data_IF_089744454250
#
_entry.id   IF_089744454250
#
_cell.length_a   1.000
_cell.length_b   1.000
_cell.length_c   1.000
_cell.angle_alpha   90.00
_cell.angle_beta   90.00
_cell.angle_gamma   90.00
#
_symmetry.space_group_name_H-M   'P 1'
#
loop_
_entity.id
_entity.type
_entity.pdbx_description
1 polymer ?
#
# COMPACT_ATOMS: atom_id res chain seq x y z
N UNK A 1 -1.52 3.14 -22.55
CA UNK A 1 -0.70 3.13 -21.52
C UNK A 1 0.00 5.05 -21.35
N UNK A 2 0.33 5.49 -22.19
CA UNK A 2 0.57 7.17 -22.38
C UNK A 2 -0.73 7.71 -21.93
N UNK A 3 -1.97 7.91 -22.72
CA UNK A 3 -2.90 8.48 -22.22
C UNK A 3 -3.28 7.93 -20.52
N UNK A 4 -2.83 6.89 -20.49
CA UNK A 4 -3.45 6.68 -18.66
C UNK A 4 -2.57 6.79 -17.85
N UNK A 5 -1.38 7.12 -18.12
CA UNK A 5 -0.71 7.88 -17.17
C UNK A 5 -0.39 9.38 -17.73
N UNK A 6 -0.68 10.24 -18.14
CA UNK A 6 -1.06 11.86 -18.25
C UNK A 6 -2.66 11.94 -18.21
N UNK A 7 -3.53 11.20 -17.56
CA UNK A 7 -4.43 11.16 -16.74
C UNK A 7 -4.19 11.07 -15.68
N UNK A 8 -3.13 10.31 -15.01
CA UNK A 8 -2.90 9.94 -13.89
C UNK A 8 -2.15 11.05 -13.21
N UNK A 9 -0.75 12.01 -13.84
CA UNK A 9 -0.27 12.73 -13.88
C UNK A 9 -1.19 14.35 -13.59
N UNK A 10 -2.01 14.36 -14.24
CA UNK A 10 -3.00 15.64 -14.41
C UNK A 10 -4.00 15.16 -12.99
N UNK A 11 -4.84 14.27 -12.67
CA UNK A 11 -5.30 13.98 -11.50
C UNK A 11 -4.31 14.38 -10.24
N UNK A 12 -3.19 13.75 -10.25
CA UNK A 12 -2.37 14.19 -9.32
C UNK A 12 -1.85 15.47 -9.17
N UNK A 13 -1.70 16.26 -10.04
CA UNK A 13 -1.47 17.48 -10.11
C UNK A 13 -3.05 18.39 -9.60
N UNK A 14 -4.01 18.27 -9.61
CA UNK A 14 -5.45 18.37 -9.45
C UNK A 14 -5.70 18.19 -8.11
N UNK A 15 -5.29 17.10 -7.13
CA UNK A 15 -5.18 17.27 -5.77
C UNK A 15 -4.45 17.88 -5.11
N UNK A 16 -2.98 17.76 -4.78
CA UNK A 16 -2.07 18.74 -4.11
C UNK A 16 -0.61 18.12 -5.14
N UNK A 17 0.66 19.17 -4.73
CA UNK A 17 1.66 19.08 -5.26
C UNK A 17 2.55 18.49 -4.36
N UNK A 18 2.31 17.38 -3.57
CA UNK A 18 2.98 16.31 -3.09
C UNK A 18 2.56 14.94 -4.08
N UNK A 19 0.83 14.89 -3.67
CA UNK A 19 0.99 13.88 -4.81
C UNK A 19 1.70 14.06 -6.31
N UNK A 20 1.25 14.89 -7.23
CA UNK A 20 2.14 15.11 -8.18
C UNK A 20 3.74 14.81 -8.50
N UNK A 21 4.59 14.91 -7.65
CA UNK A 21 5.82 15.13 -7.06
C UNK A 21 6.32 13.31 -6.97
N UNK A 22 5.41 12.59 -6.29
CA UNK A 22 6.14 11.48 -6.55
C UNK A 22 5.16 10.55 -7.56
N UNK A 23 4.01 11.35 -8.05
CA UNK A 23 3.62 10.01 -9.09
C UNK A 23 4.35 9.83 -10.15
N UNK A 24 5.98 10.36 -10.75
CA UNK A 24 6.64 9.95 -11.51
C UNK A 24 7.34 8.39 -11.02
N UNK A 25 7.51 8.88 -9.95
CA UNK A 25 7.72 7.05 -8.81
C UNK A 25 6.89 6.00 -9.32
N UNK A 26 5.57 6.65 -8.67
CA UNK A 26 4.59 5.42 -8.67
C UNK A 26 4.36 4.72 -10.38
N UNK A 27 4.61 5.46 -11.01
CA UNK A 27 4.66 5.00 -12.87
C UNK A 27 5.77 4.40 -12.73
N UNK A 28 6.76 4.50 -12.78
CA UNK A 28 7.92 4.49 -12.81
C UNK A 28 7.75 2.65 -12.31
N UNK A 29 7.52 2.47 -10.80
CA UNK A 29 7.46 1.09 -10.41
C UNK A 29 6.00 0.50 -11.06
N UNK A 30 5.22 0.72 -11.36
CA UNK A 30 4.05 0.29 -11.76
C UNK A 30 3.77 -0.36 -13.23
N UNK A 31 4.96 0.75 -14.04
CA UNK A 31 4.93 0.45 -15.46
C UNK A 31 6.86 -0.46 -15.56
N UNK A 32 7.09 -0.27 -14.94
CA UNK A 32 8.62 -1.21 -14.53
C UNK A 32 7.97 -2.04 -13.52
N UNK A 33 7.22 -3.08 -12.82
CA UNK A 33 7.21 -3.90 -12.31
C UNK A 33 7.72 -5.40 -12.88
N UNK A 34 6.86 -5.42 -14.16
CA UNK A 34 6.74 -6.66 -15.02
C UNK A 34 8.39 -7.15 -15.36
N UNK A 35 9.06 -5.95 -15.57
CA UNK A 35 10.45 -6.53 -16.33
C UNK A 35 11.06 -7.18 -15.09
N UNK A 36 11.12 -6.93 -13.66
CA UNK A 36 11.53 -7.05 -12.63
C UNK A 36 11.77 -8.74 -12.65
N UNK A 37 11.24 -9.60 -12.54
CA UNK A 37 11.43 -11.29 -13.25
C UNK A 37 12.73 -11.46 -13.94
N UNK A 38 13.27 -10.35 -15.07
CA UNK A 38 14.20 -10.65 -15.12
C UNK A 38 15.80 -10.64 -14.38
N UNK A 39 15.71 -10.00 -13.44
CA UNK A 39 16.93 -9.53 -12.31
C UNK A 39 16.55 -10.35 -11.07
N UNK A 40 15.77 -10.41 -10.81
CA UNK A 40 15.31 -10.62 -9.40
C UNK A 40 14.15 -11.71 -9.21
N UNK A 41 14.17 -12.90 -8.30
CA UNK A 41 13.06 -13.55 -7.84
C UNK A 41 12.33 -12.81 -6.65
N UNK A 42 12.67 -11.88 -6.90
CA UNK A 42 11.73 -10.87 -5.54
C UNK A 42 10.46 -9.96 -6.14
N UNK A 43 10.23 -10.38 -7.06
CA UNK A 43 9.75 -9.43 -8.37
C UNK A 43 8.26 -8.99 -7.75
N UNK A 44 7.43 -10.45 -7.32
CA UNK A 44 6.37 -10.42 -6.36
C UNK A 44 6.10 -9.04 -5.16
N UNK A 45 7.43 -8.94 -4.69
CA UNK A 45 7.28 -7.50 -3.79
C UNK A 45 7.35 -5.98 -4.34
N UNK A 46 7.96 -6.23 -5.97
CA UNK A 46 7.72 -4.87 -6.41
C UNK A 46 6.53 -5.16 -7.00
N UNK A 47 5.64 -6.00 -7.27
CA UNK A 47 4.08 -5.66 -7.30
C UNK A 47 3.34 -5.14 -6.18
N UNK A 48 3.98 -6.20 -5.11
CA UNK A 48 3.40 -5.29 -3.86
C UNK A 48 3.81 -3.57 -3.33
N UNK A 49 4.60 -3.83 -3.72
CA UNK A 49 5.25 -2.36 -3.48
C UNK A 49 3.98 -1.09 -4.50
N UNK A 50 3.92 -1.50 -5.75
CA UNK A 50 3.27 -0.67 -6.87
C UNK A 50 1.64 -0.93 -6.42
N UNK A 51 1.33 -1.59 -6.06
CA UNK A 51 -0.12 -1.57 -4.93
C UNK A 51 -0.03 -0.87 -3.76
N UNK A 52 1.08 -1.16 -2.81
CA UNK A 52 1.44 -0.19 -1.18
C UNK A 52 1.15 0.98 -1.21
N UNK A 53 1.69 1.95 -2.62
CA UNK A 53 1.52 2.64 -2.78
C UNK A 53 0.29 3.41 -2.83
N UNK A 54 -1.10 2.89 -3.34
CA UNK A 54 -2.58 3.36 -2.86
C UNK A 54 -2.57 3.85 -1.33
N UNK A 55 -2.38 2.89 -0.48
CA UNK A 55 -2.63 3.48 1.08
C UNK A 55 -1.83 5.27 1.18
N UNK A 56 -0.53 4.80 1.18
CA UNK A 56 0.40 6.02 0.53
C UNK A 56 -0.54 6.99 -0.07
N UNK A 57 0.14 6.76 -1.16
CA UNK A 57 -1.05 8.06 -1.70
C UNK A 57 -2.62 8.73 -1.63
N UNK A 58 -3.23 7.98 -1.45
CA UNK A 58 -5.00 8.54 -0.28
C UNK A 58 -4.16 9.15 1.03
N UNK A 59 -3.46 8.80 1.73
CA UNK A 59 -3.14 9.62 2.78
C UNK A 59 -2.29 10.84 2.33
N UNK A 60 -1.91 10.85 1.72
CA UNK A 60 -0.97 11.87 0.83
C UNK A 60 -2.21 12.67 0.33
N UNK A 61 -3.21 12.61 -0.52
CA UNK A 61 -4.07 13.19 -0.93
C UNK A 61 -4.97 13.98 -0.02
N UNK A 62 -5.17 13.28 0.90
CA UNK A 62 -5.88 13.73 2.59
C UNK A 62 -5.67 14.29 2.97
N UNK A 63 -3.70 14.67 3.24
CA UNK A 63 -3.15 15.28 4.10
C UNK A 63 -2.23 16.46 3.55
N UNK A 64 -2.33 16.15 2.65
CA UNK A 64 -1.26 17.36 1.51
C UNK A 64 -1.93 18.67 1.59
N UNK A 65 -0.69 19.62 1.12
CA UNK A 65 -0.89 21.02 1.12
C UNK A 65 -2.01 21.37 0.12
N UNK A 66 -2.64 22.44 -0.31
CA UNK A 66 -3.10 22.75 -1.59
C UNK A 66 -2.00 23.39 -2.04
N UNK A 67 -2.12 23.90 -3.64
CA UNK A 67 -1.35 25.15 -4.04
C UNK A 67 -1.72 26.17 -3.54
N UNK A 68 -1.04 26.92 -2.29
CA UNK A 68 -1.29 28.04 -1.95
C UNK A 68 -0.14 29.32 -3.00
N UNK A 69 -0.34 29.69 -3.92
CA UNK A 69 0.23 30.60 -4.68
C UNK A 69 -0.22 32.49 -4.35
N UNK A 70 -0.52 32.40 -3.04
CA UNK A 70 -0.91 33.84 -2.15
C UNK A 70 0.19 34.15 -1.35
N UNK A 71 1.00 33.10 -0.91
CA UNK A 71 2.28 33.11 0.18
C UNK A 71 3.43 33.28 -0.55
N UNK A 72 3.45 33.73 -1.38
CA UNK A 72 4.79 33.88 -1.91
C UNK A 72 6.29 32.61 -1.75
N UNK A 73 5.52 31.84 -0.92
CA UNK A 73 6.48 30.90 -0.58
C UNK A 73 6.35 29.80 -2.19
N UNK A 74 6.54 30.13 -3.18
CA UNK A 74 6.96 29.21 -4.44
C UNK A 74 7.80 28.13 -3.61
N UNK A 75 7.54 27.17 -3.87
CA UNK A 75 8.27 25.70 -4.66
C UNK A 75 9.45 25.62 -3.21
N UNK A 76 9.07 24.40 -1.56
CA UNK A 76 9.58 24.03 -1.08
C UNK A 76 9.34 22.59 -2.03
N UNK A 77 9.87 22.33 -3.24
CA UNK A 77 9.67 20.85 -3.84
C UNK A 77 10.30 19.89 -2.46
N UNK A 78 9.28 18.78 -2.61
CA UNK A 78 9.34 17.77 -1.39
C UNK A 78 11.58 17.16 -1.76
N UNK A 79 11.89 17.13 -2.97
CA UNK A 79 13.16 17.07 -3.75
C UNK A 79 14.36 18.27 -2.92
N UNK A 80 13.88 19.64 -2.86
CA UNK A 80 14.76 20.62 -2.94
C UNK A 80 14.98 20.99 -1.30
N UNK A 81 13.74 20.81 -0.72
CA UNK A 81 14.04 21.09 1.01
C UNK A 81 14.14 19.73 1.59
N UNK A 82 14.51 18.80 0.86
CA UNK A 82 15.32 17.84 1.15
C UNK A 82 16.92 17.25 1.30
N UNK A 83 17.32 18.64 0.19
CA UNK A 83 18.54 18.44 0.31
C UNK A 83 19.31 19.97 0.68
N UNK A 84 18.49 20.67 0.25
CA UNK A 84 18.68 22.04 1.01
C UNK A 84 18.52 23.00 2.29
N UNK A 85 18.28 21.95 3.32
CA UNK A 85 18.03 22.41 4.24
C UNK A 85 19.01 21.63 5.39
N UNK A 86 20.57 21.99 5.11
CA UNK A 86 21.87 21.88 5.53
C UNK A 86 21.61 23.44 6.31
N UNK A 87 21.53 24.27 6.07
CA UNK A 87 21.65 25.55 6.91
C UNK A 87 20.28 26.36 6.95
N UNK A 88 19.39 26.72 7.85
CA UNK A 88 18.78 27.84 7.75
C UNK A 88 16.97 27.43 7.98
N UNK A 89 16.32 26.38 7.91
CA UNK A 89 15.46 26.29 7.74
C UNK A 89 14.76 25.41 8.56
N UNK A 90 14.44 25.55 10.05
CA UNK A 90 13.87 24.88 10.75
C UNK A 90 13.08 23.66 10.65
N UNK A 91 12.90 22.63 11.01
CA UNK A 91 12.27 21.88 11.11
C UNK A 91 11.09 20.93 9.95
N UNK A 92 10.75 21.95 9.04
CA UNK A 92 10.20 21.53 7.83
C UNK A 92 9.82 20.56 7.06
N UNK A 93 11.24 20.05 7.16
CA UNK A 93 11.46 18.16 6.39
C UNK A 93 11.25 17.53 7.08
N UNK A 94 11.67 17.25 8.60
CA UNK A 94 10.90 16.43 9.58
C UNK A 94 9.19 16.38 9.41
N UNK A 95 8.76 17.63 9.93
CA UNK A 95 7.22 17.34 10.00
C UNK A 95 6.84 17.08 8.64
N UNK A 96 7.02 17.03 7.48
CA UNK A 96 6.57 16.66 5.92
C UNK A 96 6.78 15.28 5.89
N UNK A 97 7.99 14.95 6.29
CA UNK A 97 8.13 13.21 6.22
C UNK A 97 7.57 12.26 7.38
N UNK A 98 7.23 12.95 8.30
CA UNK A 98 6.90 12.75 9.67
C UNK A 98 5.45 12.54 9.39
N UNK A 99 4.38 13.04 8.50
CA UNK A 99 3.19 13.02 7.88
C UNK A 99 3.50 11.42 7.30
N UNK A 100 4.54 11.46 6.07
CA UNK A 100 4.01 10.53 5.05
C UNK A 100 3.99 9.09 6.40
N UNK A 101 5.06 8.88 7.41
CA UNK A 101 5.61 7.97 7.99
C UNK A 101 4.61 7.43 9.17
N UNK A 102 3.87 7.73 9.31
CA UNK A 102 2.77 8.08 10.36
C UNK A 102 2.57 6.14 10.49
N UNK A 103 2.56 5.72 11.70
CA UNK A 103 3.02 4.17 11.93
C UNK A 103 1.67 3.31 11.19
N UNK A 104 0.88 4.06 11.71
CA UNK A 104 -0.86 2.86 11.12
C UNK A 104 -0.38 3.28 9.06
N UNK A 105 -0.29 4.39 8.78
CA UNK A 105 -0.25 4.45 7.48
C UNK A 105 0.91 3.91 7.00
N UNK A 106 1.91 3.52 7.33
CA UNK A 106 3.18 2.62 6.87
C UNK A 106 2.72 1.02 7.07
N UNK A 107 1.88 0.59 8.34
CA UNK A 107 1.71 -0.57 8.68
C UNK A 107 0.19 -0.53 7.73
N UNK A 108 -0.45 -0.54 7.45
CA UNK A 108 -1.69 -0.54 6.53
C UNK A 108 -0.45 -0.65 5.19
N UNK A 109 0.29 0.22 4.59
CA UNK A 109 1.00 0.23 3.41
C UNK A 109 1.74 -1.24 3.48
N UNK A 110 2.48 -1.60 3.90
CA UNK A 110 3.34 -2.34 4.71
C UNK A 110 2.55 -3.80 4.56
N UNK A 111 1.44 -3.71 5.23
CA UNK A 111 0.20 -4.96 4.85
C UNK A 111 -0.18 -5.03 3.41
N UNK A 112 -0.59 -4.37 3.10
CA UNK A 112 -0.92 -4.26 1.23
C UNK A 112 0.50 -4.81 0.86
N UNK A 113 1.69 -4.73 0.70
CA UNK A 113 2.45 -5.09 0.09
C UNK A 113 2.93 -6.29 -0.08
N UNK A 114 2.70 -7.19 1.43
CA UNK A 114 2.92 -8.12 1.86
C UNK A 114 1.78 -9.30 1.42
N UNK A 115 0.27 -8.69 1.42
CA UNK A 115 -0.66 -9.31 0.90
C UNK A 115 -0.97 -9.78 -0.61
N UNK A 116 0.03 -8.38 -1.21
CA UNK A 116 -0.18 -8.47 -2.71
C UNK A 116 1.04 -9.06 -3.48
N UNK A 117 1.93 -9.47 -2.53
CA UNK A 117 3.02 -10.40 -2.99
C UNK A 117 2.52 -11.50 -2.55
N UNK A 118 1.86 -11.87 -1.41
CA UNK A 118 1.67 -13.19 -1.35
C UNK A 118 0.66 -14.27 -2.25
N UNK A 119 -0.19 -13.15 -2.58
CA UNK A 119 -1.55 -13.69 -3.93
C UNK A 119 -0.87 -14.00 -5.26
N UNK A 120 0.62 -13.09 -5.42
CA UNK A 120 0.82 -13.20 -6.45
C UNK A 120 2.02 -13.98 -6.84
N UNK A 121 2.55 -14.73 -5.89
CA UNK A 121 3.35 -15.69 -5.67
C UNK A 121 2.52 -17.26 -5.56
N UNK A 122 1.41 -16.88 -5.25
CA UNK A 122 0.37 -18.01 -5.89
C UNK A 122 0.19 -18.34 -6.53
N UNK A 123 -0.32 -17.07 -7.85
CA UNK A 123 -1.32 -16.65 -9.21
C UNK A 123 0.40 -17.07 -10.12
N UNK A 124 1.38 -16.90 -9.78
CA UNK A 124 2.52 -17.31 -10.56
C UNK A 124 3.00 -18.61 -10.78
N UNK A 125 2.53 -19.51 -9.69
CA UNK A 125 2.56 -20.87 -9.70
C UNK A 125 2.22 -21.47 -11.16
N UNK A 126 1.26 -20.99 -12.19
CA UNK A 126 0.65 -21.37 -12.92
C UNK A 126 1.51 -21.00 -14.45
N UNK A 127 2.55 -19.80 -13.84
CA UNK A 127 3.53 -19.73 -14.99
C UNK A 127 4.74 -20.21 -14.91
N UNK A 128 4.88 -21.38 -13.96
CA UNK A 128 6.45 -21.85 -13.56
C UNK A 128 7.14 -22.30 -14.68
N UNK A 129 6.75 -23.16 -15.62
CA UNK A 129 7.31 -23.43 -16.99
C UNK A 129 7.25 -22.86 -17.92
N UNK A 130 6.76 -21.78 -18.12
CA UNK A 130 6.76 -20.28 -18.83
C UNK A 130 8.01 -20.11 -18.58
N UNK A 131 8.16 -19.73 -17.20
CA UNK A 131 9.24 -18.77 -16.42
C UNK A 131 10.51 -19.57 -16.33
N UNK A 132 10.16 -20.44 -16.04
CA UNK A 132 11.51 -21.16 -16.26
C UNK A 132 12.13 -21.47 -17.34
N UNK A 133 11.61 -21.57 -18.89
CA UNK A 133 11.91 -21.94 -20.19
C UNK A 133 12.19 -20.67 -21.18
N UNK A 134 11.82 -19.50 -20.34
CA UNK A 134 12.61 -18.46 -20.78
C UNK A 134 13.66 -17.71 -19.57
N UNK A 135 14.12 -18.50 -18.91
CA UNK A 135 15.07 -18.13 -17.65
C UNK A 135 14.66 -17.04 -16.94
N UNK A 136 13.38 -16.71 -16.45
CA UNK A 136 12.80 -15.59 -16.05
C UNK A 136 12.86 -15.83 -14.46
N UNK A 137 12.81 -14.92 -13.72
CA UNK A 137 13.21 -15.64 -11.95
C UNK A 137 11.93 -14.89 -11.28
N UNK A 138 11.19 -16.16 -10.58
CA UNK A 138 10.04 -16.00 -9.98
C UNK A 138 10.31 -16.79 -8.63
N UNK A 139 9.38 -16.50 -7.45
CA UNK A 139 9.67 -17.65 -6.64
C UNK A 139 9.31 -18.84 -6.74
N UNK A 140 8.57 -19.31 -7.54
CA UNK A 140 8.14 -20.76 -8.47
C UNK A 140 9.41 -21.08 -8.72
N UNK A 141 10.15 -20.42 -9.69
CA UNK A 141 11.28 -21.01 -10.31
C UNK A 141 12.33 -21.28 -9.34
N UNK A 142 12.81 -20.25 -8.54
CA UNK A 142 13.54 -20.28 -7.75
C UNK A 142 13.64 -21.23 -6.71
N UNK A 143 12.48 -21.98 -6.30
CA UNK A 143 11.76 -22.80 -5.32
C UNK A 143 11.01 -23.96 -5.42
N UNK A 144 10.58 -24.68 -5.25
CA UNK A 144 9.52 -26.25 -5.54
C UNK A 144 8.30 -24.90 -4.99
N UNK A 145 7.15 -25.52 -5.83
CA UNK A 145 5.40 -25.18 -5.54
C UNK A 145 5.33 -25.10 -3.88
N UNK A 146 5.70 -26.26 -3.10
CA UNK A 146 5.18 -25.99 -1.62
C UNK A 146 6.17 -25.08 -0.94
N UNK A 147 7.33 -24.61 -0.98
CA UNK A 147 8.45 -23.29 -1.32
C UNK A 147 7.91 -22.45 -1.33
N UNK A 148 6.96 -22.13 -2.45
CA UNK A 148 6.59 -20.88 -2.66
C UNK A 148 5.26 -20.44 -2.27
N UNK A 149 4.80 -21.81 -1.63
CA UNK A 149 3.23 -21.64 -0.86
C UNK A 149 3.49 -20.94 0.24
N UNK A 150 4.44 -21.85 0.81
CA UNK A 150 4.77 -21.77 2.09
C UNK A 150 5.38 -20.43 2.47
N UNK A 151 6.13 -19.61 1.49
CA UNK A 151 6.16 -18.02 1.17
C UNK A 151 5.33 -17.12 1.29
N UNK A 152 4.14 -17.37 0.46
CA UNK A 152 2.92 -17.31 0.52
C UNK A 152 2.54 -16.59 1.70
N UNK A 153 2.63 -18.12 2.86
CA UNK A 153 2.03 -18.06 3.76
C UNK A 153 2.49 -17.10 4.99
N UNK A 154 4.08 -16.92 4.87
CA UNK A 154 4.46 -16.13 5.83
C UNK A 154 3.80 -14.39 5.29
N UNK A 155 3.85 -14.33 4.04
CA UNK A 155 3.74 -12.83 3.63
C UNK A 155 2.71 -12.74 4.27
N UNK A 156 1.28 -13.40 4.05
CA UNK A 156 -0.25 -13.57 4.36
C UNK A 156 0.11 -13.13 5.96
N UNK A 157 0.71 -14.27 6.60
CA UNK A 157 0.99 -14.05 8.11
C UNK A 157 1.23 -12.37 8.42
N UNK A 158 2.35 -12.07 7.69
CA UNK A 158 2.77 -10.73 8.29
C UNK A 158 1.80 -9.50 8.08
N UNK A 159 1.15 -9.65 6.66
CA UNK A 159 0.18 -8.25 5.98
C UNK A 159 -0.82 -8.63 7.28
N UNK A 160 -1.49 -10.05 7.83
CA UNK A 160 -2.22 -9.61 9.23
C UNK A 160 -1.54 -8.91 10.36
N UNK A 161 -0.16 -9.32 10.57
CA UNK A 161 0.40 -8.50 11.54
C UNK A 161 0.36 -6.93 11.44
N UNK A 162 1.28 -6.52 10.22
CA UNK A 162 0.18 -4.86 9.91
C UNK A 162 -0.80 -4.92 9.49
N UNK A 163 -1.68 -5.40 9.48
CA UNK A 163 -2.85 -4.65 9.70
C UNK A 163 -3.42 -4.25 10.80
N UNK A 164 -3.10 -5.43 12.15
CA UNK A 164 -3.51 -5.01 13.29
C UNK A 164 -2.90 -3.91 14.01
N UNK A 165 -1.38 -3.98 13.84
CA UNK A 165 -0.34 -3.02 13.73
C UNK A 165 -1.37 -1.40 13.53
N UNK A 166 -1.79 -1.33 12.32
CA UNK A 166 -2.71 -0.55 11.37
C UNK A 166 -3.45 0.39 12.24
N UNK A 167 -4.63 -0.69 12.77
CA UNK A 167 -5.24 -0.03 13.68
C UNK A 167 -4.65 0.25 15.92
N UNK A 168 -4.15 -0.54 16.00
CA UNK A 168 -3.64 -0.08 16.81
C UNK A 168 -3.05 1.23 16.78
N UNK A 169 -1.74 1.23 16.01
CA UNK A 169 -1.71 2.34 15.88
C UNK A 169 -2.34 4.40 15.41
N UNK A 170 -3.67 3.30 14.64
CA UNK A 170 -4.05 4.59 14.49
C UNK A 170 -4.85 6.13 15.46
N UNK A 171 -5.40 5.49 16.15
CA UNK A 171 -5.58 6.47 17.50
C UNK A 171 -4.33 7.78 17.47
N UNK A 172 -3.20 6.99 17.32
CA UNK A 172 -2.13 8.20 17.30
C UNK A 172 -1.76 8.77 16.08
N UNK A 173 -2.17 8.55 14.94
CA UNK A 173 -2.29 9.14 13.80
C UNK A 173 -3.27 10.44 14.23
N UNK A 174 -4.37 9.75 14.32
CA UNK A 174 -5.33 10.81 15.08
C UNK A 174 -5.04 11.98 15.72
N UNK A 175 -4.38 11.70 16.82
CA UNK A 175 -4.03 12.38 17.63
C UNK A 175 -2.78 13.57 17.41
N UNK A 176 -1.89 12.79 15.90
CA UNK A 176 -0.99 13.79 15.85
C UNK A 176 -1.25 14.66 14.36
N UNK A 177 -2.69 14.34 13.90
CA UNK A 177 -3.14 15.03 13.09
C UNK A 177 -3.82 16.36 14.16
N UNK A 178 -4.77 15.90 14.65
CA UNK A 178 -5.23 16.95 15.82
C UNK A 178 -4.13 17.79 16.39
N UNK A 179 -3.12 17.66 17.03
CA UNK A 179 -2.24 18.06 17.70
C UNK A 179 -1.50 19.51 16.67
N UNK A 180 -1.86 19.49 15.37
CA UNK A 180 -1.54 20.28 14.30
C UNK A 180 0.25 19.58 13.45
N UNK A 181 0.85 19.14 14.02
CA UNK A 181 1.97 18.29 13.46
C UNK A 181 1.51 17.85 12.17
N UNK A 182 1.60 18.35 11.47
CA UNK A 182 2.18 18.40 10.19
C UNK A 182 0.62 18.31 9.04
N UNK A 183 -0.71 19.00 9.53
CA UNK A 183 -1.93 19.00 9.19
C UNK A 183 -2.65 20.32 9.54
N UNK A 184 -1.52 21.83 9.42
CA UNK A 184 -2.20 23.16 9.66
C UNK A 184 -3.04 23.23 8.53
N UNK A 185 -4.35 23.15 9.24
CA UNK A 185 -5.43 23.79 8.62
C UNK A 185 -6.47 22.49 8.25
N UNK A 186 -6.47 21.51 8.51
CA UNK A 186 -7.27 20.04 8.41
C UNK A 186 -7.75 19.94 9.83
N UNK A 187 -7.93 20.60 10.74
CA UNK A 187 -8.05 20.03 12.39
C UNK A 187 -9.40 20.32 12.21
N UNK A 188 -10.44 21.19 11.54
CA UNK A 188 -11.82 21.05 11.63
C UNK A 188 -12.29 19.63 11.22
N UNK A 189 -11.91 18.66 10.81
CA UNK A 189 -12.36 17.12 10.37
C UNK A 189 -11.73 15.84 10.64
N UNK A 190 -11.07 16.25 11.87
CA UNK A 190 -10.25 15.21 12.48
C UNK A 190 -11.28 14.03 13.65
N UNK A 191 -11.71 12.63 12.95
CA UNK A 191 -12.78 12.31 13.32
C UNK A 191 -12.05 11.91 15.26
N UNK A 192 -12.95 12.45 16.13
CA UNK A 192 -12.85 12.03 17.28
C UNK A 192 -12.93 10.38 17.82
N UNK A 193 -12.79 9.75 16.73
CA UNK A 193 -13.41 8.56 16.95
C UNK A 193 -12.07 7.81 15.96
N UNK A 194 -11.61 6.28 17.16
CA UNK A 194 -10.96 5.32 16.97
C UNK A 194 -11.42 4.54 16.02
N UNK A 195 -10.69 3.45 15.59
CA UNK A 195 -11.27 2.36 15.00
C UNK A 195 -11.63 1.79 16.45
N UNK A 196 -12.31 1.06 16.12
CA UNK A 196 -13.71 0.11 17.24
C UNK A 196 -13.35 -1.26 16.54
N UNK A 197 -14.49 -2.09 17.37
CA UNK A 197 -14.37 -3.64 17.37
C UNK A 197 -14.83 -4.23 15.72
N UNK A 198 -15.04 -3.51 14.35
CA UNK A 198 -16.08 -3.36 13.58
C UNK A 198 -14.46 -3.76 12.54
N UNK A 199 -13.55 -2.66 12.76
CA UNK A 199 -12.35 -2.77 12.30
C UNK A 199 -11.81 -4.02 12.52
N UNK A 200 -11.39 -4.65 13.72
CA UNK A 200 -11.16 -5.99 13.82
C UNK A 200 -11.65 -7.15 13.47
N UNK A 201 -12.99 -6.99 13.42
CA UNK A 201 -14.37 -7.80 12.67
C UNK A 201 -13.50 -7.73 11.27
N UNK A 202 -13.30 -6.80 10.94
CA UNK A 202 -13.10 -6.77 8.81
C UNK A 202 -11.37 -7.79 9.05
N UNK A 203 -10.74 -7.56 10.19
CA UNK A 203 -9.18 -8.55 10.15
C UNK A 203 -9.93 -9.74 10.38
N UNK A 204 -10.84 -10.15 11.16
CA UNK A 204 -11.08 -11.37 11.46
C UNK A 204 -11.30 -12.28 9.98
N UNK A 205 -12.23 -11.44 9.10
CA UNK A 205 -13.07 -12.06 7.72
C UNK A 205 -11.98 -12.04 7.16
N UNK A 206 -11.06 -11.16 6.67
CA UNK A 206 -9.59 -11.10 5.96
C UNK A 206 -8.98 -12.69 6.80
N UNK A 207 -8.77 -12.71 7.44
CA UNK A 207 -7.82 -14.13 7.67
C UNK A 207 -8.50 -15.31 7.41
N UNK A 208 -9.96 -15.15 7.89
CA UNK A 208 -10.33 -16.25 7.01
C UNK A 208 -10.47 -16.64 6.05
N UNK A 209 -10.64 -15.48 5.17
CA UNK A 209 -10.74 -15.49 3.60
C UNK A 209 -9.32 -16.11 2.96
N UNK A 210 -8.22 -15.42 3.83
CA UNK A 210 -6.90 -16.11 3.66
C UNK A 210 -6.23 -17.28 3.63
N UNK A 211 -6.86 -17.94 4.89
CA UNK A 211 -6.89 -19.39 5.12
C UNK A 211 -7.66 -20.35 4.44
N UNK A 212 -8.59 -19.23 3.81
CA UNK A 212 -9.72 -20.18 2.74
C UNK A 212 -8.52 -20.32 1.12
N UNK A 213 -8.42 -19.20 1.03
CA UNK A 213 -7.58 -18.89 -0.06
C UNK A 213 -6.41 -19.78 -0.10
N UNK A 214 -5.29 -20.15 0.66
CA UNK A 214 -4.26 -21.00 1.37
C UNK A 214 -4.56 -22.82 1.00
N UNK A 215 -6.26 -22.81 1.81
CA UNK A 215 -6.94 -24.08 1.29
C UNK A 215 -7.64 -24.67 0.21
N UNK A 216 -7.43 -23.53 -0.67
CA UNK A 216 -7.72 -23.80 -2.19
C UNK A 216 -6.65 -24.41 -3.30
N UNK A 217 -5.54 -23.65 -2.93
CA UNK A 217 -4.71 -24.08 -4.11
C UNK A 217 -3.17 -25.47 -3.34
N UNK A 218 -3.49 -26.28 -3.86
CA UNK A 218 -2.73 -27.26 -3.32
C UNK A 218 -0.84 -27.39 -4.75
N UNK A 219 -0.17 -27.77 -3.80
CA UNK A 219 1.20 -27.96 -4.47
C UNK A 219 1.32 -28.71 -5.93
N UNK A 220 0.23 -29.67 -5.84
CA UNK A 220 0.33 -30.66 -6.84
C UNK A 220 -1.26 -30.99 -7.71
N UNK A 221 -2.05 -29.56 -7.26
CA UNK A 221 -3.44 -29.53 -8.12
C UNK A 221 -3.79 -27.59 -7.86
N UNK A 222 -3.30 -26.93 -8.89
CA UNK A 222 -3.87 -25.68 -9.32
C UNK A 222 -5.18 -25.24 -9.55
N UNK A 223 -5.73 -26.68 -9.97
CA UNK A 223 -7.52 -26.27 -10.78
C UNK A 223 -8.48 -25.12 -10.28
N UNK A 224 -7.78 -24.70 -8.81
CA UNK A 224 -8.56 -23.57 -8.12
C UNK A 224 -7.97 -22.18 -8.05
N UNK A 225 -7.03 -22.21 -8.73
CA UNK A 225 -5.55 -21.12 -8.58
C UNK A 225 -6.23 -19.40 -8.87
N UNK A 226 -7.37 -19.41 -9.54
CA UNK A 226 -7.98 -18.44 -10.23
C UNK A 226 -9.32 -18.10 -9.28
N UNK A 227 -9.96 -18.94 -8.61
CA UNK A 227 -10.97 -18.75 -7.23
C UNK A 227 -10.29 -18.28 -6.38
N UNK A 228 -9.05 -18.68 -5.76
CA UNK A 228 -7.91 -18.41 -4.75
C UNK A 228 -7.91 -16.61 -5.46
N UNK A 229 -7.08 -16.07 -6.29
CA UNK A 229 -6.73 -15.20 -6.16
C UNK A 229 -7.96 -14.24 -6.90
N UNK A 230 -8.61 -14.22 -7.87
CA UNK A 230 -9.71 -13.15 -7.95
C UNK A 230 -10.77 -12.93 -7.27
N UNK A 231 -11.36 -13.81 -6.91
CA UNK A 231 -12.35 -14.28 -5.86
C UNK A 231 -12.45 -14.13 -4.10
N UNK A 232 -10.70 -14.03 -3.84
CA UNK A 232 -11.00 -14.28 -2.55
C UNK A 232 -9.81 -12.98 -2.41
N UNK A 233 -9.42 -12.25 -2.93
CA UNK A 233 -8.72 -11.05 -3.03
C UNK A 233 -9.97 -9.53 -3.08
N UNK A 234 -11.08 -10.47 -3.84
CA UNK A 234 -11.90 -9.58 -4.27
C UNK A 234 -12.78 -9.05 -3.20
N UNK A 235 -13.21 -10.16 -2.12
CA UNK A 235 -14.25 -10.20 -1.33
C UNK A 235 -13.29 -9.39 -0.15
N UNK A 236 -11.82 -9.59 0.03
CA UNK A 236 -11.04 -9.36 1.08
C UNK A 236 -11.07 -7.49 0.93
N UNK A 237 -11.08 -6.98 -0.77
CA UNK A 237 -11.00 -5.64 -0.82
C UNK A 237 -12.33 -5.44 -0.31
N UNK A 238 -13.27 -5.67 -1.09
CA UNK A 238 -14.80 -4.88 -0.97
C UNK A 238 -14.84 -5.07 0.93
N UNK A 239 -14.93 -6.04 1.40
CA UNK A 239 -15.16 -6.25 2.71
C UNK A 239 -14.85 -5.02 3.59
N UNK A 240 -13.67 -5.56 3.60
CA UNK A 240 -12.19 -4.89 4.50
C UNK A 240 -12.56 -3.28 3.84
N UNK A 241 -12.52 -2.68 2.70
CA UNK A 241 -12.62 -1.34 2.87
C UNK A 241 -14.11 -0.96 3.43
N UNK A 242 -15.49 -1.35 2.96
CA UNK A 242 -17.07 -1.10 3.32
C UNK A 242 -16.70 -1.08 5.22
N UNK A 243 -16.34 -2.26 5.73
CA UNK A 243 -16.68 -2.48 7.58
C UNK A 243 -15.80 -1.30 8.26
N UNK A 244 -14.43 -0.69 7.45
CA UNK A 244 -13.61 -0.08 8.15
C UNK A 244 -14.59 1.40 7.36
N UNK A 245 -14.87 1.75 6.55
CA UNK A 245 -15.34 3.25 6.09
C UNK A 245 -16.35 3.00 7.33
N UNK A 246 -17.34 1.74 7.32
CA UNK A 246 -18.73 1.88 8.47
C UNK A 246 -17.98 1.87 9.76
N UNK A 247 -17.00 1.27 10.41
CA UNK A 247 -16.39 1.62 11.61
C UNK A 247 -15.50 3.57 11.92
N UNK A 248 -15.32 3.82 10.80
CA UNK A 248 -14.59 5.51 10.85
C UNK A 248 -15.89 6.44 10.79
N UNK A 249 -17.30 6.41 10.04
CA UNK A 249 -18.39 6.70 10.05
C UNK A 249 -19.59 6.62 10.51
N UNK A 250 -20.02 5.84 11.07
CA UNK A 250 -21.19 5.91 11.85
C UNK A 250 -20.97 4.94 13.27
N UNK A 251 -20.01 4.51 13.66
CA UNK A 251 -20.14 3.44 15.13
C UNK A 251 -18.56 4.09 15.84
N UNK A 252 -17.71 4.73 14.59
CA UNK A 252 -16.35 4.82 16.37
C UNK A 252 -16.89 6.18 16.70
#
# INVERSE_FOLDING_TARGET
ALFAALLFLTASAMINHQTLILAPLALVIIGGYSLTKRWTALCHLVLGLGLALAPLGGWLAAVGRPWDIASGNEWAPLGLTIFTSLEGAGNAVGESLAIVLQPSVVALALGVLLWVAGFDVIYSLQDEDFDRGYGLKSIPVRMSAKGALFISRLLHAGAMVCWILAIVFFDQTVRALSQGNGAGALVEYAPEHTLGAVSYLALVIAGVCLLYEHSLVKHDDLGRVDAAFFTMNGVISIVFALLVILDVFVIG
#
